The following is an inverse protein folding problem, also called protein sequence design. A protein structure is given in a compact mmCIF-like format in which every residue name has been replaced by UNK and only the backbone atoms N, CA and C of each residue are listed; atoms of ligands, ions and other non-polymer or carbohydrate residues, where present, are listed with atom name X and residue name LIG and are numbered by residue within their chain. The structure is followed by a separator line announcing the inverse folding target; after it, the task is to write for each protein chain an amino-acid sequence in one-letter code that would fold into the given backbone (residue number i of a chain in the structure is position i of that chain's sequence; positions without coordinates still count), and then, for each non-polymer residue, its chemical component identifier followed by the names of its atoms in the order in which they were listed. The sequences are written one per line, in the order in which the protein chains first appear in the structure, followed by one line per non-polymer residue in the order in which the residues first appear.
data_IF_586773686892
#
_entry.id   IF_586773686892
#
_cell.length_a   1.000
_cell.length_b   1.000
_cell.length_c   1.000
_cell.angle_alpha   90.00
_cell.angle_beta   90.00
_cell.angle_gamma   90.00
#
_symmetry.space_group_name_H-M   'P 1'
#
loop_
_entity.id
_entity.type
_entity.pdbx_description
1 polymer ?
#
# COMPACT_ATOMS: atom_id res chain seq x y z
N UNK A 1 0.18 -16.83 7.95
CA UNK A 1 -0.38 -17.79 8.60
C UNK A 1 -0.26 -19.08 7.96
N UNK A 2 -0.47 -19.11 6.52
CA UNK A 2 -1.21 -20.30 6.04
C UNK A 2 0.69 -21.13 6.08
N UNK A 3 1.89 -19.40 5.75
CA UNK A 3 3.11 -20.46 5.23
C UNK A 3 3.36 -21.87 7.06
N UNK A 4 3.55 -21.08 7.90
CA UNK A 4 3.66 -22.14 8.99
C UNK A 4 3.05 -23.30 8.71
N UNK A 5 2.04 -23.23 8.62
CA UNK A 5 1.06 -24.31 9.08
C UNK A 5 1.20 -25.65 7.72
N UNK A 6 1.28 -24.75 6.58
CA UNK A 6 2.21 -25.88 5.37
C UNK A 6 3.13 -26.34 5.39
N UNK A 7 4.35 -25.59 6.18
CA UNK A 7 5.88 -26.46 6.04
C UNK A 7 5.66 -27.30 7.69
N UNK A 8 5.05 -27.20 8.17
CA UNK A 8 4.70 -28.24 9.19
C UNK A 8 3.87 -29.05 8.78
N UNK A 9 2.71 -29.29 8.27
CA UNK A 9 1.87 -30.40 7.77
C UNK A 9 2.61 -31.27 6.40
N UNK A 10 3.68 -30.46 5.92
CA UNK A 10 4.25 -30.89 4.83
C UNK A 10 5.87 -31.76 5.07
N UNK A 11 6.26 -30.88 6.13
CA UNK A 11 8.00 -31.48 6.18
C UNK A 11 8.86 -30.74 5.21
N UNK A 12 8.41 -29.65 4.78
CA UNK A 12 8.92 -29.05 3.80
C UNK A 12 9.44 -27.04 4.27
N UNK A 13 10.18 -26.51 3.50
CA UNK A 13 10.95 -25.48 4.48
C UNK A 13 10.47 -24.16 3.23
N UNK A 14 9.74 -24.56 2.03
CA UNK A 14 9.05 -24.29 0.48
C UNK A 14 8.31 -22.65 1.09
N UNK A 15 7.24 -23.41 1.96
CA UNK A 15 6.59 -21.84 2.30
C UNK A 15 6.97 -20.84 2.95
N UNK A 16 8.48 -21.10 3.59
CA UNK A 16 9.33 -19.93 4.68
C UNK A 16 9.93 -19.04 3.47
N UNK A 17 10.22 -19.18 2.43
CA UNK A 17 10.70 -18.39 1.36
C UNK A 17 9.97 -17.24 0.68
N UNK A 18 10.41 -16.06 1.42
CA UNK A 18 9.86 -14.55 0.68
C UNK A 18 9.45 -14.32 -0.73
N UNK A 19 10.05 -15.20 -1.51
CA UNK A 19 10.20 -15.15 -2.69
C UNK A 19 8.79 -15.64 -3.42
N UNK A 20 8.97 -17.03 -2.61
CA UNK A 20 7.38 -18.13 -2.68
C UNK A 20 6.05 -17.40 -2.09
N UNK A 21 6.36 -16.57 -0.69
CA UNK A 21 4.96 -16.27 -0.65
C UNK A 21 5.07 -15.09 -1.03
N UNK A 22 5.12 -14.36 -1.87
CA UNK A 22 5.19 -12.96 -2.61
C UNK A 22 4.40 -13.63 -4.03
N UNK A 23 4.76 -14.60 -4.49
CA UNK A 23 4.56 -15.21 -5.60
C UNK A 23 2.96 -15.79 -5.42
N UNK A 24 3.19 -16.85 -4.57
CA UNK A 24 1.77 -17.29 -4.12
C UNK A 24 0.57 -15.87 -3.70
N UNK A 25 1.29 -14.72 -2.79
CA UNK A 25 -0.12 -13.71 -2.46
C UNK A 25 -0.19 -13.31 -3.70
N UNK A 26 0.56 -13.43 -4.82
CA UNK A 26 0.09 -12.55 -6.02
C UNK A 26 -0.58 -13.15 -6.50
N UNK A 27 -0.63 -14.62 -6.98
CA UNK A 27 -1.39 -15.58 -7.69
C UNK A 27 -2.85 -15.60 -6.34
N UNK A 28 -3.13 -16.09 -5.52
CA UNK A 28 -3.99 -15.72 -4.89
C UNK A 28 -4.93 -14.57 -4.54
N UNK A 29 -4.51 -13.54 -4.83
CA UNK A 29 -5.15 -12.36 -4.96
C UNK A 29 -6.31 -12.37 -6.28
N UNK A 30 -4.71 -12.30 -7.58
CA UNK A 30 -5.39 -12.84 -8.37
C UNK A 30 -6.41 -13.50 -8.72
N UNK A 31 -6.18 -14.75 -8.31
CA UNK A 31 -7.25 -15.79 -8.87
C UNK A 31 -8.56 -15.86 -8.11
N UNK A 32 -8.23 -14.75 -7.13
CA UNK A 32 -9.57 -14.41 -6.70
C UNK A 32 -10.19 -13.56 -6.53
N UNK A 33 -9.51 -12.61 -7.33
CA UNK A 33 -10.58 -11.54 -7.85
C UNK A 33 -11.00 -12.18 -9.01
N UNK A 34 -10.33 -12.39 -9.93
CA UNK A 34 -11.03 -13.25 -11.40
C UNK A 34 -12.34 -14.27 -10.88
N UNK A 35 -12.60 -14.67 -10.06
CA UNK A 35 -13.33 -15.59 -9.33
C UNK A 35 -14.05 -15.11 -8.38
N UNK A 36 -14.16 -14.32 -7.58
CA UNK A 36 -15.35 -13.42 -6.89
C UNK A 36 -15.75 -12.56 -7.68
N UNK A 37 -14.68 -11.61 -9.18
CA UNK A 37 -15.55 -10.57 -9.51
C UNK A 37 -16.71 -11.03 -10.05
N UNK A 38 -16.59 -11.82 -10.75
CA UNK A 38 -18.21 -12.54 -11.64
C UNK A 38 -19.09 -12.17 -10.35
N UNK A 39 -19.36 -12.85 -9.73
CA UNK A 39 -20.65 -12.85 -8.73
C UNK A 39 -20.59 -11.00 -8.08
N UNK A 40 -19.10 -10.45 -7.66
CA UNK A 40 -19.62 -8.88 -7.25
C UNK A 40 -20.20 -8.22 -8.32
N UNK A 41 -19.70 -8.30 -9.31
CA UNK A 41 -20.32 -7.44 -11.11
C UNK A 41 -21.79 -8.23 -10.87
N UNK A 42 -21.87 -9.10 -10.92
CA UNK A 42 -23.79 -9.64 -10.80
C UNK A 42 -24.46 -8.81 -9.59
N UNK A 43 -23.85 -8.89 -8.36
CA UNK A 43 -24.31 -8.49 -7.17
C UNK A 43 -25.04 -6.84 -7.60
N UNK A 44 -23.77 -6.19 -7.74
CA UNK A 44 -24.04 -4.78 -7.79
C UNK A 44 -24.56 -4.49 -8.92
N UNK A 45 -24.95 -5.29 -10.49
CA UNK A 45 -25.82 -4.91 -11.43
C UNK A 45 -27.12 -5.40 -10.93
N UNK A 46 -27.82 -5.89 -9.86
CA UNK A 46 -29.10 -6.36 -9.63
C UNK A 46 -29.27 -4.90 -8.31
N UNK A 47 -28.14 -4.60 -7.56
CA UNK A 47 -29.08 -3.36 -6.99
C UNK A 47 -28.97 -1.87 -7.43
N UNK A 48 -28.80 -2.00 -8.73
CA UNK A 48 -28.86 -0.33 -9.65
C UNK A 48 -27.54 0.41 -8.72
N UNK A 49 -26.49 -0.03 -8.89
CA UNK A 49 -25.32 0.65 -8.26
C UNK A 49 -24.74 1.23 -10.24
N UNK A 50 -25.51 2.13 -10.61
CA UNK A 50 -24.86 2.49 -11.42
C UNK A 50 -24.25 3.78 -11.79
N UNK A 51 -23.37 4.45 -12.20
CA UNK A 51 -22.87 5.59 -12.45
C UNK A 51 -23.59 6.72 -12.87
N UNK A 52 -24.41 7.61 -12.43
CA UNK A 52 -24.95 8.48 -13.16
C UNK A 52 -24.18 9.62 -13.68
N UNK A 53 -24.03 8.94 -14.92
CA UNK A 53 -22.89 9.69 -16.03
C UNK A 53 -23.44 11.30 -16.16
N UNK A 54 -24.78 12.08 -16.19
CA UNK A 54 -25.20 13.20 -16.20
C UNK A 54 -24.14 14.46 -15.51
N UNK A 55 -23.73 14.08 -14.58
CA UNK A 55 -22.79 14.72 -13.98
C UNK A 55 -21.14 15.00 -13.52
N UNK A 56 -20.67 14.33 -14.05
CA UNK A 56 -18.70 14.71 -14.04
C UNK A 56 -18.96 16.12 -14.86
N UNK A 57 -17.96 16.66 -13.99
CA UNK A 57 -17.58 18.09 -14.09
C UNK A 57 -16.41 18.17 -15.54
N UNK A 58 -16.29 17.01 -16.39
CA UNK A 58 -15.53 17.05 -17.19
C UNK A 58 -16.47 16.69 -18.61
N UNK A 59 -18.05 17.23 -18.14
CA UNK A 59 -18.95 17.79 -19.68
C UNK A 59 -18.86 18.60 -20.37
N UNK A 60 -17.99 19.49 -20.56
CA UNK A 60 -17.57 20.83 -21.10
C UNK A 60 -16.79 20.15 -22.51
N UNK A 61 -15.41 19.23 -21.88
CA UNK A 61 -14.63 19.16 -22.13
C UNK A 61 -14.39 17.67 -23.47
N UNK A 62 -15.39 16.88 -23.12
CA UNK A 62 -15.46 15.56 -23.88
C UNK A 62 -16.16 15.30 -24.75
N UNK A 63 -15.70 15.00 -25.78
CA UNK A 63 -16.65 15.11 -27.54
C UNK A 63 -17.84 13.56 -27.24
N UNK A 64 -18.95 14.06 -28.04
CA UNK A 64 -20.02 12.84 -27.62
C UNK A 64 -19.34 11.59 -28.76
N UNK A 65 -18.68 10.66 -27.67
CA UNK A 65 -18.22 9.25 -27.93
C UNK A 65 -17.07 8.78 -26.84
N UNK A 66 -16.85 9.57 -26.20
CA UNK A 66 -15.87 9.64 -25.05
C UNK A 66 -17.27 9.54 -23.62
N UNK A 67 -17.78 9.22 -23.71
CA UNK A 67 -18.88 9.20 -22.40
C UNK A 67 -19.30 7.54 -22.74
N UNK A 68 -18.22 6.26 -22.30
CA UNK A 68 -18.30 5.17 -21.82
C UNK A 68 -18.87 4.46 -20.43
N UNK A 69 -18.65 5.46 -20.13
CA UNK A 69 -19.14 5.06 -18.32
C UNK A 69 -20.46 5.05 -18.06
N UNK A 70 -21.41 5.15 -19.00
CA UNK A 70 -22.80 4.23 -18.66
C UNK A 70 -23.37 2.98 -18.59
N UNK A 71 -23.52 2.74 -16.76
CA UNK A 71 -23.68 1.66 -16.72
C UNK A 71 -22.72 0.53 -15.86
N UNK A 72 -21.55 1.11 -15.80
CA UNK A 72 -20.28 -0.20 -15.50
C UNK A 72 -20.66 0.22 -13.45
N UNK A 73 -20.66 -0.99 -13.26
CA UNK A 73 -20.84 -0.64 -11.90
C UNK A 73 -19.86 -0.31 -10.75
N UNK A 74 -19.94 0.83 -10.07
CA UNK A 74 -18.89 1.61 -8.92
C UNK A 74 -19.08 0.49 -7.80
N UNK A 75 -17.45 0.98 -7.57
CA UNK A 75 -16.85 -0.37 -6.32
C UNK A 75 -15.90 -1.13 -6.48
N UNK A 76 -15.71 -1.10 -8.18
CA UNK A 76 -14.38 -2.41 -8.24
C UNK A 76 -13.13 -2.07 -7.51
N UNK A 77 -12.92 -0.85 -6.87
CA UNK A 77 -12.05 -0.59 -5.96
C UNK A 77 -12.35 -1.79 -4.75
N UNK A 78 -13.20 -1.63 -4.34
CA UNK A 78 -13.43 -2.53 -3.22
C UNK A 78 -13.19 -3.76 -3.07
N UNK A 79 -13.37 -4.71 -4.39
CA UNK A 79 -13.07 -6.48 -4.38
C UNK A 79 -11.40 -6.42 -4.64
N UNK A 80 -10.76 -5.44 -5.41
CA UNK A 80 -9.18 -5.42 -5.57
C UNK A 80 -8.76 -5.05 -4.05
N UNK A 81 -9.41 -4.29 -3.06
CA UNK A 81 -8.55 -4.47 -1.74
C UNK A 81 -9.07 -5.28 -0.96
N UNK A 82 -10.23 -5.54 -1.06
CA UNK A 82 -10.43 -7.04 -0.07
C UNK A 82 -9.73 -8.33 -0.75
N UNK A 83 -9.25 -8.39 -1.84
CA UNK A 83 -8.26 -9.22 -2.76
C UNK A 83 -6.97 -9.14 -2.35
N UNK A 84 -6.95 -8.07 -1.97
CA UNK A 84 -5.27 -7.79 -1.62
C UNK A 84 -5.35 -8.12 -0.17
N UNK A 85 -5.83 -7.42 0.62
CA UNK A 85 -6.41 -7.63 2.31
C UNK A 85 -5.84 -9.27 2.63
N UNK A 86 -6.99 -9.89 2.08
CA UNK A 86 -7.45 -11.29 2.35
C UNK A 86 -5.82 -11.73 2.13
N UNK A 87 -4.77 -11.99 0.87
CA UNK A 87 -4.40 -12.61 0.25
C UNK A 87 -2.88 -12.19 1.22
N UNK A 88 -2.52 -10.86 1.57
CA UNK A 88 -1.89 -10.74 2.77
C UNK A 88 -1.66 -11.40 3.70
N UNK A 89 -2.82 -11.49 4.35
CA UNK A 89 -3.08 -12.01 5.83
C UNK A 89 -2.83 -13.41 5.65
N UNK A 90 -3.27 -14.11 4.89
CA UNK A 90 -3.42 -15.64 4.26
C UNK A 90 -1.83 -16.02 4.35
N UNK A 91 -0.92 -14.90 3.13
CA UNK A 91 0.31 -15.46 2.97
C UNK A 91 1.60 -14.29 3.91
N UNK A 92 1.39 -13.19 4.31
CA UNK A 92 2.58 -12.59 5.14
C UNK A 92 2.43 -12.71 6.49
N UNK A 93 3.81 -12.64 6.77
CA UNK A 93 4.01 -13.03 8.23
C UNK A 93 3.41 -12.31 9.59
N UNK A 94 2.59 -12.98 10.25
CA UNK A 94 2.04 -12.53 11.62
C UNK A 94 2.69 -11.96 12.14
N UNK A 95 4.37 -11.92 12.42
CA UNK A 95 5.17 -11.37 13.44
C UNK A 95 5.61 -9.82 12.73
N UNK A 96 5.81 -9.83 11.56
CA UNK A 96 6.09 -8.81 11.03
C UNK A 96 4.82 -7.43 11.06
N UNK A 97 5.45 -6.76 11.90
CA UNK A 97 4.56 -5.49 12.57
C UNK A 97 4.48 -4.79 11.30
N UNK A 98 5.44 -3.87 10.11
CA UNK A 98 5.58 -3.90 8.79
C UNK A 98 4.55 -3.94 7.73
N UNK A 99 4.54 -5.29 8.28
CA UNK A 99 3.75 -5.89 6.81
C UNK A 99 2.35 -5.17 7.37
N UNK A 100 1.25 -5.18 8.68
CA UNK A 100 0.48 -4.89 9.18
C UNK A 100 -0.07 -3.57 9.44
N UNK A 101 1.19 -2.17 9.67
CA UNK A 101 0.99 -1.10 9.46
C UNK A 101 0.66 -1.12 8.41
N UNK A 102 1.15 -1.27 6.76
CA UNK A 102 0.70 -0.97 5.97
C UNK A 102 -0.62 -1.66 5.51
N UNK A 103 -0.63 -2.70 5.92
CA UNK A 103 -2.45 -3.42 5.74
C UNK A 103 -3.34 -2.74 6.26
N UNK A 104 -2.90 -2.04 7.52
CA UNK A 104 -4.45 -1.66 8.27
C UNK A 104 -4.47 0.05 8.02
N UNK A 105 -3.05 0.91 7.08
CA UNK A 105 -3.51 1.91 6.77
C UNK A 105 -4.42 1.52 5.17
N UNK A 106 -4.27 0.76 4.29
CA UNK A 106 -4.61 0.35 3.20
C UNK A 106 -6.27 0.30 3.28
N UNK A 107 -6.40 -0.80 4.24
CA UNK A 107 -8.00 -1.06 4.66
C UNK A 107 -8.77 -0.25 5.19
N UNK A 108 -8.06 1.16 6.36
CA UNK A 108 -8.49 2.42 6.37
C UNK A 108 -9.04 3.00 5.59
N UNK A 109 -8.12 3.03 4.85
CA UNK A 109 -8.21 4.61 3.75
C UNK A 109 -9.58 3.55 2.64
N UNK A 110 -9.22 2.26 2.20
CA UNK A 110 -10.42 1.65 1.80
C UNK A 110 -11.47 1.80 1.98
N UNK A 111 -11.89 1.48 3.84
CA UNK A 111 -13.36 2.13 4.18
C UNK A 111 -13.62 2.97 3.95
N UNK A 112 -12.95 4.59 4.06
CA UNK A 112 -12.91 5.86 3.57
C UNK A 112 -13.79 5.75 2.19
N UNK A 113 -12.49 4.73 1.50
CA UNK A 113 -13.19 5.13 -0.13
C UNK A 113 -14.45 4.62 -0.42
N UNK A 114 -14.65 3.39 0.34
CA UNK A 114 -16.24 2.84 0.46
C UNK A 114 -17.03 3.79 1.10
N UNK A 115 -17.09 3.82 2.09
CA UNK A 115 -18.20 5.21 2.77
C UNK A 115 -18.55 6.43 1.33
N UNK A 116 -17.27 7.03 1.31
CA UNK A 116 -17.44 8.14 0.00
C UNK A 116 -18.40 7.44 -1.36
N UNK A 117 -17.76 6.33 -1.57
CA UNK A 117 -18.63 6.17 -3.14
C UNK A 117 -19.93 5.43 -2.84
N UNK A 118 -20.52 4.70 -1.16
CA UNK A 118 -21.50 4.70 -0.99
C UNK A 118 -22.62 5.73 -0.61
N UNK A 119 -21.74 6.89 -0.26
CA UNK A 119 -22.88 8.00 0.08
C UNK A 119 -22.57 8.80 -1.17
N UNK A 120 -22.18 8.66 -2.35
CA UNK A 120 -22.54 9.28 -3.74
C UNK A 120 -23.37 8.49 -3.82
N UNK A 121 -23.66 6.99 -3.94
CA UNK A 121 -24.27 6.35 -4.68
C UNK A 121 -26.11 6.65 -3.96
N UNK A 122 -25.66 6.64 -2.76
CA UNK A 122 -27.31 6.45 -2.03
C UNK A 122 -27.82 8.44 -2.06
N UNK A 123 -26.73 9.23 -2.45
CA UNK A 123 -27.19 10.83 -2.57
C UNK A 123 -27.43 11.04 -3.83
N UNK A 124 -27.24 10.42 -4.71
CA UNK A 124 -27.28 10.17 -6.69
C UNK A 124 -26.58 11.88 -6.71
N UNK A 125 -25.49 12.08 -6.08
CA UNK A 125 -24.78 13.23 -6.34
C UNK A 125 -23.21 12.99 -6.57
N UNK A 126 -22.58 14.05 -6.69
CA UNK A 126 -21.46 14.11 -6.82
C UNK A 126 -20.21 13.68 -5.65
N UNK A 127 -20.97 15.06 -5.13
CA UNK A 127 -20.49 15.14 -3.60
C UNK A 127 -20.71 13.98 -2.32
N UNK A 128 -19.47 13.36 -2.19
CA UNK A 128 -19.77 12.07 -1.51
C UNK A 128 -19.20 12.94 0.01
N UNK A 129 -18.31 11.88 1.34
CA UNK A 129 -17.90 12.50 2.15
C UNK A 129 -17.58 13.83 2.23
N UNK A 130 -17.35 14.83 3.06
CA UNK A 130 -17.21 16.15 2.90
C UNK A 130 -15.38 15.62 3.24
N UNK A 131 -14.98 16.73 2.88
CA UNK A 131 -13.29 16.21 2.29
C UNK A 131 -12.76 16.59 3.47
N UNK A 132 -13.03 17.72 4.21
CA UNK A 132 -12.61 18.00 5.62
C UNK A 132 -12.63 16.58 7.02
N UNK A 133 -14.16 15.61 6.84
CA UNK A 133 -14.12 14.36 7.38
C UNK A 133 -12.68 13.04 6.82
N UNK A 134 -12.64 13.50 5.63
CA UNK A 134 -11.75 12.41 4.77
C UNK A 134 -10.79 12.52 5.10
N UNK A 135 -9.92 13.75 4.84
CA UNK A 135 -8.43 14.46 5.34
C UNK A 135 -8.68 14.08 6.92
N UNK A 136 -9.32 14.25 8.11
CA UNK A 136 -9.49 14.49 9.59
C UNK A 136 -9.03 12.84 9.26
N UNK A 137 -9.92 11.92 9.30
CA UNK A 137 -9.55 10.25 9.27
C UNK A 137 -8.52 10.13 8.70
N UNK A 138 -8.06 10.46 7.90
CA UNK A 138 -6.38 9.86 6.65
C UNK A 138 -5.57 10.75 7.84
N UNK A 139 -5.32 11.72 8.26
CA UNK A 139 -4.16 11.91 8.94
C UNK A 139 -4.25 11.34 10.32
N UNK A 140 -5.30 10.97 11.04
CA UNK A 140 -5.29 10.34 12.36
C UNK A 140 -5.04 9.20 12.16
N UNK A 141 -5.53 8.26 11.15
CA UNK A 141 -4.92 7.10 11.10
C UNK A 141 -3.58 6.85 10.62
N UNK A 142 -2.83 7.91 9.53
CA UNK A 142 -1.71 7.67 9.04
C UNK A 142 -0.87 8.51 10.30
N UNK A 143 -1.51 9.09 10.57
CA UNK A 143 -0.45 10.34 12.21
C UNK A 143 -0.03 8.80 13.52
N UNK A 144 -1.36 8.28 13.73
CA UNK A 144 -1.46 7.08 14.99
C UNK A 144 -0.59 5.95 14.39
N UNK A 145 -0.36 5.62 13.33
CA UNK A 145 0.58 4.48 12.51
C UNK A 145 1.93 4.74 13.09
N UNK A 146 1.68 6.44 12.21
CA UNK A 146 3.29 6.39 12.19
C UNK A 146 4.05 6.91 12.99
N UNK A 147 3.14 7.38 14.37
CA UNK A 147 3.68 7.95 15.61
C UNK A 147 4.20 6.40 16.32
N UNK A 148 3.21 5.63 16.26
CA UNK A 148 3.44 3.84 16.94
C UNK A 148 4.59 3.61 15.80
N UNK A 149 5.31 3.30 14.80
CA UNK A 149 6.13 3.53 14.19
C UNK A 149 7.48 4.26 14.98
N UNK A 150 7.15 5.34 15.06
CA UNK A 150 8.38 6.16 15.16
C UNK A 150 8.64 5.83 16.84
N UNK A 151 7.76 5.82 17.60
CA UNK A 151 7.97 6.17 19.31
C UNK A 151 8.36 4.40 19.68
N UNK A 152 7.52 4.05 19.29
CA UNK A 152 7.30 2.45 20.00
C UNK A 152 8.82 1.86 19.64
N UNK A 153 9.48 1.02 20.82
CA UNK A 153 10.36 -0.01 20.58
C UNK A 153 10.00 -1.27 20.32
N UNK A 154 9.11 -1.93 21.54
CA UNK A 154 8.28 -3.37 21.58
C UNK A 154 7.84 -3.54 20.52
N UNK A 155 8.42 -4.76 19.94
CA UNK A 155 7.76 -5.68 18.49
C UNK A 155 8.32 -5.29 17.39
N UNK A 156 9.60 -3.99 17.37
CA UNK A 156 9.87 -3.67 16.20
C UNK A 156 11.07 -4.84 16.64
N UNK A 157 11.51 -4.53 14.84
CA UNK A 157 13.37 -4.81 14.57
C UNK A 157 14.03 -3.73 15.01
N UNK A 158 15.11 -4.50 15.16
CA UNK A 158 16.24 -3.74 16.30
C UNK A 158 17.12 -2.74 15.00
N UNK A 159 17.07 -3.36 14.11
CA UNK A 159 17.88 -3.24 12.87
C UNK A 159 17.02 -1.74 12.09
N UNK A 160 15.83 -1.69 11.98
CA UNK A 160 14.83 -1.23 11.68
C UNK A 160 14.81 0.47 12.80
N UNK A 161 14.86 0.06 13.73
CA UNK A 161 15.13 1.34 14.93
C UNK A 161 16.10 2.06 14.64
N UNK A 162 17.25 1.32 14.27
CA UNK A 162 18.51 2.39 14.60
C UNK A 162 18.77 2.97 13.42
N UNK A 163 18.15 2.94 12.56
CA UNK A 163 17.94 3.88 11.46
C UNK A 163 16.52 4.72 10.98
N UNK A 164 15.07 4.52 11.57
CA UNK A 164 14.25 4.83 11.59
C UNK A 164 14.31 6.44 11.50
N UNK A 165 14.87 7.18 11.84
CA UNK A 165 15.04 8.85 12.25
C UNK A 165 15.70 8.92 10.89
N UNK A 166 16.52 8.20 10.27
CA UNK A 166 17.29 8.99 8.87
C UNK A 166 16.45 9.42 7.65
N UNK A 167 16.13 10.27 7.23
CA UNK A 167 15.86 11.03 5.90
C UNK A 167 17.06 10.71 4.86
N UNK A 168 16.58 9.81 3.93
CA UNK A 168 17.22 9.63 2.85
C UNK A 168 16.79 10.28 1.55
N UNK A 169 17.95 11.28 1.04
CA UNK A 169 17.93 11.84 -0.01
C UNK A 169 18.30 11.13 -1.49
N UNK A 170 17.49 11.35 -2.04
CA UNK A 170 17.82 10.20 -3.76
C UNK A 170 19.33 10.77 -3.92
N UNK A 171 19.53 10.01 -4.81
CA UNK A 171 21.35 10.01 -5.31
C UNK A 171 21.94 9.75 -4.64
N UNK A 172 21.76 10.09 -3.42
CA UNK A 172 22.97 10.34 -1.84
C UNK A 172 22.96 8.72 -1.39
N UNK A 173 24.51 8.34 -1.57
CA UNK A 173 24.48 6.86 -0.92
C UNK A 173 24.03 6.55 0.18
N UNK A 174 23.47 5.41 0.86
CA UNK A 174 22.93 5.08 2.23
C UNK A 174 24.40 4.48 2.75
N UNK A 175 25.17 5.46 3.77
CA UNK A 175 26.02 5.01 3.95
C UNK A 175 25.78 4.14 5.46
N UNK A 176 26.67 2.78 5.77
CA UNK A 176 26.55 2.31 7.27
C UNK A 176 27.33 3.88 8.31
N UNK A 177 26.98 3.57 9.44
CA UNK A 177 27.52 4.15 10.53
C UNK A 177 28.95 4.37 10.46
N UNK A 178 29.36 3.21 10.51
CA UNK A 178 30.83 2.59 10.59
C UNK A 178 31.76 3.65 9.82
N UNK A 179 31.15 3.81 7.88
CA UNK A 179 31.40 3.94 7.14
C UNK A 179 31.06 5.79 6.98
N UNK A 180 30.43 6.49 7.63
CA UNK A 180 30.34 8.00 7.95
C UNK A 180 30.80 8.20 8.95
N UNK A 181 31.16 7.48 10.38
CA UNK A 181 32.32 8.16 11.05
C UNK A 181 33.21 7.78 10.59
N UNK A 182 33.72 7.34 9.12
CA UNK A 182 35.39 7.03 8.66
C UNK A 182 35.54 8.06 7.89
N UNK A 183 34.65 8.64 7.44
CA UNK A 183 34.51 10.12 6.23
C UNK A 183 33.94 11.12 7.43
N UNK A 184 33.91 11.35 8.33
CA UNK A 184 33.41 12.47 8.87
C UNK A 184 31.91 12.97 8.69
N UNK A 185 31.29 12.32 8.58
CA UNK A 185 29.99 12.39 7.78
C UNK A 185 28.76 12.13 8.90
N UNK A 186 27.66 12.93 9.06
CA UNK A 186 26.55 12.51 9.90
C UNK A 186 25.15 12.25 8.93
N UNK A 187 24.83 11.54 9.77
CA UNK A 187 23.31 11.08 8.40
C UNK A 187 22.28 12.34 8.87
N UNK A 188 21.52 12.59 7.33
CA UNK A 188 20.39 13.52 7.59
C UNK A 188 19.29 12.66 8.31
N UNK A 189 19.21 13.07 9.72
CA UNK A 189 18.49 13.08 10.90
C UNK A 189 16.89 13.82 11.35
N UNK A 190 15.52 13.75 11.24
CA UNK A 190 14.64 14.45 11.19
C UNK A 190 14.16 13.82 12.99
N UNK A 191 14.02 14.83 13.54
CA UNK A 191 13.05 14.66 15.16
C UNK A 191 12.23 13.70 14.67
N UNK A 192 11.73 12.88 15.87
CA UNK A 192 10.49 12.14 15.49
C UNK A 192 9.20 12.67 15.03
N UNK A 193 9.04 13.39 16.23
CA UNK A 193 7.72 14.22 15.99
C UNK A 193 7.96 14.81 14.51
N UNK A 194 9.01 15.16 13.76
CA UNK A 194 8.78 15.95 12.22
C UNK A 194 8.31 14.89 11.33
N UNK A 195 9.40 13.79 11.81
CA UNK A 195 9.10 12.19 10.74
C UNK A 195 7.91 12.18 10.80
N UNK A 196 6.91 12.02 11.91
CA UNK A 196 5.92 11.75 11.98
C UNK A 196 4.39 12.49 11.02
N UNK A 197 4.89 14.13 11.39
CA UNK A 197 3.95 14.91 10.48
C UNK A 197 4.56 14.30 9.05
N UNK A 198 6.03 14.68 8.50
CA UNK A 198 6.21 14.16 7.18
C UNK A 198 5.73 13.43 7.02
N UNK A 199 5.69 12.11 7.49
CA UNK A 199 4.96 11.01 6.80
C UNK A 199 3.55 10.58 6.99
N UNK A 200 3.00 11.12 7.48
CA UNK A 200 1.74 11.20 7.48
C UNK A 200 0.84 12.65 5.95
N UNK A 201 1.90 13.52 5.82
CA UNK A 201 1.29 14.25 4.73
C UNK A 201 1.93 13.67 3.77
N UNK A 202 2.98 12.81 3.39
CA UNK A 202 3.32 11.90 2.37
C UNK A 202 1.91 10.45 1.81
N UNK A 203 2.07 9.85 2.67
CA UNK A 203 0.75 8.81 2.86
C UNK A 203 -0.78 9.90 2.11
N UNK A 204 -1.18 10.86 2.97
CA UNK A 204 -2.31 11.35 2.52
C UNK A 204 -2.45 11.98 1.78
N UNK A 205 -1.02 12.56 0.89
CA UNK A 205 -0.62 13.59 0.06
C UNK A 205 -1.28 12.09 -1.47
N UNK A 206 -0.18 11.01 -1.12
CA UNK A 206 -0.05 10.20 -2.27
C UNK A 206 -1.83 9.82 -1.88
N UNK A 207 -2.52 9.14 -1.34
CA UNK A 207 -3.52 8.87 -1.34
C UNK A 207 -4.93 9.77 -2.12
N UNK A 208 -4.52 11.05 -1.69
CA UNK A 208 -5.29 12.05 -2.83
C UNK A 208 -5.30 12.08 -3.92
N UNK A 209 -3.21 12.13 -4.26
CA UNK A 209 -2.96 11.92 -5.69
C UNK A 209 -3.48 11.00 -6.23
N UNK A 210 -3.63 9.84 -6.17
CA UNK A 210 -4.25 8.78 -6.67
C UNK A 210 -5.45 8.67 -7.03
N UNK A 211 -6.34 9.30 -5.59
CA UNK A 211 -7.90 9.46 -5.86
C UNK A 211 -8.07 10.64 -6.89
N UNK A 212 -7.34 11.85 -7.21
CA UNK A 212 -7.45 12.47 -8.69
C UNK A 212 -7.12 12.14 -9.47
N UNK A 213 -6.22 10.64 -10.09
CA UNK A 213 -5.85 10.48 -11.47
C UNK A 213 -7.23 9.29 -11.47
N UNK A 214 -7.79 8.52 -10.89
CA UNK A 214 -8.50 7.66 -10.79
C UNK A 214 -9.74 8.27 -11.98
N UNK A 215 -9.93 9.91 -12.47
CA UNK A 215 -11.25 10.17 -12.81
C UNK A 215 -11.16 9.31 -14.49
N UNK A 216 -10.44 8.28 -15.03
CA UNK A 216 -10.69 7.69 -16.44
C UNK A 216 -10.51 6.63 -15.63
N UNK A 217 -11.12 5.37 -16.58
CA UNK A 217 -11.20 3.90 -16.78
C UNK A 217 -9.87 3.68 -16.40
N UNK A 218 -9.22 2.89 -15.92
CA UNK A 218 -7.69 2.50 -15.91
C UNK A 218 -6.38 3.11 -15.73
N UNK A 219 -6.99 4.31 -15.82
CA UNK A 219 -6.05 5.83 -15.95
C UNK A 219 -4.83 5.20 -14.10
N UNK A 220 -5.61 5.07 -13.30
CA UNK A 220 -4.38 4.78 -11.76
C UNK A 220 -3.67 3.80 -11.78
N UNK A 221 -4.95 2.83 -12.14
CA UNK A 221 -3.95 1.25 -12.44
C UNK A 221 -2.77 0.89 -12.83
N UNK A 222 -2.39 1.50 -13.72
CA UNK A 222 -1.18 1.57 -14.64
C UNK A 222 0.05 2.03 -13.70
N UNK A 223 -0.16 3.33 -13.40
CA UNK A 223 1.01 3.21 -12.38
C UNK A 223 1.37 2.90 -11.11
N UNK A 224 0.03 2.63 -10.42
CA UNK A 224 0.13 1.74 -9.38
C UNK A 224 0.89 0.43 -9.36
N UNK A 225 0.23 -0.31 -10.16
CA UNK A 225 1.51 -1.33 -10.76
C UNK A 225 2.79 -1.20 -10.60
N UNK A 226 2.91 -0.34 -11.76
CA UNK A 226 4.80 0.15 -11.11
C UNK A 226 5.70 0.57 -10.40
N UNK A 227 4.35 1.28 -9.55
CA UNK A 227 4.74 1.87 -8.40
C UNK A 227 4.99 0.57 -7.61
N UNK A 228 3.94 -0.07 -7.37
CA UNK A 228 3.57 -1.58 -6.26
C UNK A 228 4.85 -2.64 -6.51
N UNK A 229 5.39 -2.88 -7.93
CA UNK A 229 6.41 -3.23 -8.41
C UNK A 229 7.70 -3.03 -7.90
N UNK A 230 8.12 -1.62 -7.93
CA UNK A 230 9.48 -1.14 -7.72
C UNK A 230 9.25 -1.03 -6.17
N UNK A 231 8.62 -0.72 -5.17
CA UNK A 231 8.71 -1.25 -3.67
C UNK A 231 8.75 -2.59 -3.44
N UNK A 232 7.80 -3.63 -3.98
CA UNK A 232 8.22 -4.97 -3.84
C UNK A 232 9.34 -5.39 -4.21
N UNK A 233 10.23 -4.95 -5.27
CA UNK A 233 11.39 -4.98 -5.69
C UNK A 233 12.85 -4.58 -4.59
N UNK A 234 12.44 -3.23 -4.07
CA UNK A 234 13.25 -2.31 -3.13
C UNK A 234 12.94 -3.03 -1.84
N UNK A 235 12.00 -3.60 -1.34
CA UNK A 235 11.88 -3.94 0.01
C UNK A 235 12.69 -5.50 0.07
N UNK A 236 12.40 -6.59 -1.07
CA UNK A 236 12.91 -7.49 -1.04
C UNK A 236 14.77 -7.29 -0.97
N UNK A 237 15.30 -5.99 -2.00
CA UNK A 237 16.86 -6.05 -1.85
C UNK A 237 17.26 -5.66 -0.72
N UNK A 238 16.59 -4.79 0.07
CA UNK A 238 17.06 -4.36 1.74
C UNK A 238 17.14 -5.47 2.69
N UNK A 239 16.65 -6.85 2.62
CA UNK A 239 17.29 -7.88 3.11
C UNK A 239 17.72 -9.02 2.19
N UNK A 240 17.65 -9.03 1.12
CA UNK A 240 18.24 -10.25 0.09
C UNK A 240 19.89 -10.06 0.41
N UNK A 241 20.43 -11.31 0.70
CA UNK A 241 21.58 -11.80 0.59
C UNK A 241 22.06 -12.62 -0.59
N UNK A 242 22.87 -12.54 -1.47
CA UNK A 242 23.47 -13.04 -2.55
C UNK A 242 24.51 -13.43 -2.93
N UNK A 243 25.16 -14.63 -2.84
CA UNK A 243 26.65 -15.36 -2.69
C UNK A 243 27.15 -14.54 -1.51
N UNK A 244 26.81 -14.08 -0.42
CA UNK A 244 27.03 -13.88 0.62
C UNK A 244 27.37 -12.53 0.75
N UNK A 245 26.83 -11.62 -0.14
CA UNK A 245 26.91 -10.51 -0.31
C UNK A 245 25.80 -9.72 0.34
N UNK A 246 25.51 -8.94 0.63
CA UNK A 246 24.45 -7.87 1.27
C UNK A 246 24.30 -7.25 -0.47
N UNK A 247 23.01 -7.34 -0.84
CA UNK A 247 22.84 -6.69 -2.24
C UNK A 247 22.00 -4.87 -1.88
N UNK A 248 21.83 -4.65 -0.64
CA UNK A 248 21.67 -3.55 -0.34
C UNK A 248 22.66 -2.54 0.04
N UNK A 249 23.84 -3.38 0.65
CA UNK A 249 25.35 -2.44 0.61
C UNK A 249 26.14 -2.56 -0.46
N UNK A 250 25.73 -3.10 -1.32
CA UNK A 250 26.35 -3.10 -2.85
C UNK A 250 25.54 -1.73 -3.42
N UNK A 251 24.43 -1.48 -3.21
CA UNK A 251 23.49 -1.26 -4.05
C UNK A 251 23.65 0.55 -3.18
N UNK A 252 24.16 0.58 -2.18
CA UNK A 252 23.70 1.60 -1.26
C UNK A 252 22.89 1.97 -0.74
N UNK A 253 21.88 1.45 -0.29
CA UNK A 253 20.17 1.44 -0.07
C UNK A 253 20.36 0.92 1.62
N UNK A 254 19.55 1.03 2.38
CA UNK A 254 19.36 0.52 3.90
C UNK A 254 19.09 -0.77 3.69
N UNK A 255 20.14 -1.44 4.54
CA UNK A 255 20.45 -3.01 4.59
C UNK A 255 19.51 -3.60 6.44
N UNK A 256 18.43 -4.32 6.09
CA UNK A 256 17.48 -4.43 7.12
C UNK A 256 17.61 -6.46 7.15
N UNK A 257 18.27 -7.09 8.00
CA UNK A 257 18.22 -8.12 7.79
C UNK A 257 17.00 -9.00 8.49
N UNK A 258 16.30 -8.22 9.08
CA UNK A 258 14.40 -8.44 9.49
C UNK A 258 14.17 -8.50 8.06
N UNK A 259 14.10 -8.32 6.93
CA UNK A 259 13.38 -8.14 5.94
C UNK A 259 13.21 -9.31 5.26
N UNK A 260 14.23 -10.36 5.45
CA UNK A 260 14.15 -11.39 4.56
C UNK A 260 13.81 -13.01 5.18
#
# INVERSE_FOLDING_TARGET
MLPGIFDDALGVQLFGYVTFRVAMATLTAFLFALWWGHFVIRWLKGHRVLEDVEKTDLQPILKPGQISKRGTPTMGGSLMLFALVLSTVLWADPKNPMVWVVTAITASYGVVGYIDDAAKVRKKSTGGLAGRYKLLFQFAVAGSLCAWLFYADEGLPADWIAIRDRLHVPFVKFLTNERLAELGQEPLVLPKWLYVIFASFVIVGTSNAVNLTDGLDGLAIGPVMINAGTYAILAYLGGAVLFKVSVAEYLFIPYLDSSS
#
